data_IF_812644910970
#
_entry.id   IF_812644910970
#
_cell.length_a   1.000
_cell.length_b   1.000
_cell.length_c   1.000
_cell.angle_alpha   90.00
_cell.angle_beta   90.00
_cell.angle_gamma   90.00
#
_symmetry.space_group_name_H-M   'P 1'
#
loop_
_entity.id
_entity.type
_entity.pdbx_description
1 polymer ?
#
# COMPACT_ATOMS: atom_id res chain seq x y z
N UNK A 1 12.24 -1.62 -7.30
CA UNK A 1 11.41 -2.55 -6.36
C UNK A 1 10.46 -3.11 -6.77
N UNK A 2 10.33 -4.20 -7.25
CA UNK A 2 8.82 -4.85 -8.09
C UNK A 2 8.32 -6.18 -7.31
N UNK A 3 8.50 -6.27 -6.01
CA UNK A 3 8.03 -7.24 -5.18
C UNK A 3 6.41 -6.71 -4.63
N UNK A 4 5.46 -7.24 -3.92
CA UNK A 4 4.51 -6.62 -3.66
C UNK A 4 4.97 -5.97 -2.17
N UNK A 5 4.49 -4.75 -1.37
CA UNK A 5 4.79 -4.01 -0.93
C UNK A 5 3.66 -3.31 0.18
N UNK A 6 4.13 -3.53 1.47
CA UNK A 6 3.34 -2.79 2.70
C UNK A 6 4.02 -1.68 3.22
N UNK A 7 3.21 -1.00 4.10
CA UNK A 7 3.59 0.07 4.75
C UNK A 7 3.85 -0.35 6.17
N UNK A 8 4.75 0.62 6.30
CA UNK A 8 5.52 0.39 7.98
C UNK A 8 5.71 1.64 8.19
N UNK A 9 5.41 1.54 9.71
CA UNK A 9 6.35 3.35 10.32
C UNK A 9 6.69 3.20 11.73
N UNK A 10 6.77 4.02 12.02
CA UNK A 10 7.60 4.67 13.67
C UNK A 10 7.41 5.47 14.25
N UNK A 11 6.89 5.88 15.37
CA UNK A 11 6.32 6.83 16.60
C UNK A 11 7.56 7.27 17.26
N UNK A 12 8.14 8.75 17.22
CA UNK A 12 8.94 9.65 17.90
C UNK A 12 7.94 10.53 19.09
N UNK A 13 8.11 10.60 19.86
CA UNK A 13 7.25 11.85 21.29
C UNK A 13 8.35 12.43 21.13
N UNK A 14 8.16 13.90 21.30
CA UNK A 14 8.77 14.94 21.97
C UNK A 14 7.62 16.45 22.50
N UNK A 15 8.57 16.97 23.39
CA UNK A 15 7.82 17.80 23.99
C UNK A 15 8.28 19.46 23.67
N UNK A 16 7.96 19.97 23.19
CA UNK A 16 8.42 21.47 22.98
C UNK A 16 8.06 22.66 24.09
N UNK A 17 8.79 23.59 24.09
CA UNK A 17 9.62 24.37 22.81
C UNK A 17 10.86 23.78 23.03
N UNK A 18 11.73 23.07 22.35
CA UNK A 18 12.66 22.63 22.40
C UNK A 18 13.53 22.80 20.23
N UNK A 19 14.72 22.60 19.97
CA UNK A 19 15.00 22.45 19.23
C UNK A 19 15.70 20.94 19.06
N UNK A 20 15.21 20.07 17.70
CA UNK A 20 15.00 18.85 17.67
C UNK A 20 16.00 18.52 16.64
N UNK A 21 17.40 17.62 16.87
CA UNK A 21 18.41 17.48 16.51
C UNK A 21 18.28 15.65 16.77
N UNK A 22 17.96 14.70 16.16
CA UNK A 22 17.90 13.62 16.26
C UNK A 22 18.05 12.52 14.58
N UNK A 23 18.09 11.58 14.85
CA UNK A 23 17.74 10.33 13.85
C UNK A 23 16.88 9.33 13.97
N UNK A 24 15.32 9.75 13.45
CA UNK A 24 14.35 8.48 13.73
C UNK A 24 14.83 7.43 13.17
N UNK A 25 13.94 6.75 14.48
CA UNK A 25 14.27 4.93 14.01
C UNK A 25 13.77 4.48 12.85
N UNK A 26 14.05 4.06 11.82
CA UNK A 26 13.70 3.35 10.60
C UNK A 26 13.00 2.53 11.27
N UNK A 27 11.68 2.41 10.38
CA UNK A 27 10.80 1.48 10.45
C UNK A 27 11.38 -0.46 10.20
N UNK A 28 10.40 -1.48 10.51
CA UNK A 28 10.93 -2.60 10.20
C UNK A 28 10.99 -2.75 9.14
N UNK A 29 11.78 -3.46 8.93
CA UNK A 29 12.11 -3.83 6.94
C UNK A 29 11.74 -4.95 6.87
N UNK A 30 12.05 -5.87 5.65
CA UNK A 30 11.95 -7.21 5.26
C UNK A 30 12.90 -7.14 4.10
N UNK A 31 13.32 -8.36 4.18
CA UNK A 31 14.82 -8.77 3.06
C UNK A 31 15.34 -7.22 2.61
N UNK A 32 16.03 -6.36 3.81
CA UNK A 32 16.70 -5.24 3.60
C UNK A 32 16.24 -4.24 2.75
N UNK A 33 14.97 -4.44 2.01
CA UNK A 33 14.51 -3.10 1.64
C UNK A 33 13.35 -2.73 2.56
N UNK A 34 13.35 -1.03 2.19
CA UNK A 34 12.98 0.35 2.69
C UNK A 34 13.02 1.47 1.90
N UNK A 35 11.83 1.97 1.29
CA UNK A 35 11.97 3.17 1.47
C UNK A 35 10.77 4.32 2.43
N UNK A 36 11.42 5.39 2.29
CA UNK A 36 10.54 6.68 2.71
C UNK A 36 9.76 7.39 2.18
N UNK A 37 8.52 7.23 2.75
CA UNK A 37 7.46 8.16 2.07
C UNK A 37 6.84 9.34 2.46
N UNK A 38 7.36 9.87 3.87
CA UNK A 38 7.32 11.21 4.33
C UNK A 38 7.40 10.78 5.95
N UNK A 39 7.46 12.14 6.63
CA UNK A 39 8.14 11.96 7.96
C UNK A 39 6.81 13.14 8.14
N UNK A 40 5.93 13.26 9.26
CA UNK A 40 4.75 13.71 9.39
C UNK A 40 5.16 14.44 11.39
N UNK A 41 4.59 15.54 11.32
CA UNK A 41 4.86 15.98 12.91
C UNK A 41 3.18 16.79 13.11
N UNK A 42 2.91 16.25 14.41
CA UNK A 42 1.59 17.19 14.69
C UNK A 42 1.30 16.45 16.24
N UNK A 43 0.13 17.57 16.75
CA UNK A 43 -0.03 17.63 18.35
C UNK A 43 -0.55 16.21 18.57
N UNK A 44 0.19 15.99 19.69
CA UNK A 44 0.22 14.08 20.48
C UNK A 44 -1.72 14.20 20.74
N UNK A 45 -2.56 13.55 20.73
CA UNK A 45 -3.56 13.81 21.21
C UNK A 45 -3.50 12.88 22.66
N UNK A 46 -4.38 13.39 23.51
CA UNK A 46 -4.19 13.49 25.00
C UNK A 46 -4.54 11.86 25.36
N UNK A 47 -5.92 11.42 24.45
CA UNK A 47 -6.72 10.39 24.57
C UNK A 47 -6.55 9.53 23.07
N UNK A 48 -6.10 9.51 22.62
CA UNK A 48 -6.15 9.01 21.44
C UNK A 48 -7.50 7.58 21.17
N UNK A 49 -7.96 7.65 20.48
CA UNK A 49 -8.86 6.61 19.72
C UNK A 49 -8.19 5.76 18.68
N UNK A 50 -8.36 4.23 18.94
CA UNK A 50 -8.05 3.21 18.45
C UNK A 50 -9.17 3.11 17.22
N UNK A 51 -9.41 2.84 16.13
CA UNK A 51 -9.83 2.58 15.16
C UNK A 51 -10.27 1.07 15.12
N UNK A 52 -11.51 0.70 15.25
CA UNK A 52 -11.48 -0.55 15.19
C UNK A 52 -10.89 -1.46 13.87
N UNK A 53 -10.61 -2.64 13.98
CA UNK A 53 -10.04 -3.20 12.47
C UNK A 53 -8.99 -2.77 11.89
N UNK A 54 -8.63 -1.85 12.72
CA UNK A 54 -7.49 -0.77 11.76
C UNK A 54 -6.22 -1.58 11.15
N UNK A 55 -5.81 -2.38 11.40
CA UNK A 55 -4.83 -4.01 10.29
C UNK A 55 -5.73 -4.10 9.48
N UNK A 56 -6.82 -4.91 9.58
CA UNK A 56 -7.75 -5.81 8.11
C UNK A 56 -7.80 -3.97 7.34
N UNK A 57 -8.16 -3.08 7.93
CA UNK A 57 -8.73 -2.06 7.08
C UNK A 57 -7.52 -1.05 6.19
N UNK A 58 -6.30 -1.29 7.02
CA UNK A 58 -5.25 -0.76 6.33
C UNK A 58 -4.60 -1.43 5.09
N UNK A 59 -4.74 -2.73 5.45
CA UNK A 59 -4.36 -3.99 4.55
C UNK A 59 -4.90 -4.59 3.41
N UNK A 60 -6.15 -3.95 3.34
CA UNK A 60 -7.38 -4.12 2.31
C UNK A 60 -7.52 -5.47 2.39
N UNK A 61 -7.77 -6.03 3.40
CA UNK A 61 -8.56 -7.58 4.03
C UNK A 61 -9.58 -7.53 4.70
N UNK A 62 -10.25 -6.25 4.86
CA UNK A 62 -12.13 -6.49 5.17
C UNK A 62 -12.14 -5.16 4.35
N UNK A 63 -13.10 -5.70 3.77
CA UNK A 63 -14.37 -5.06 3.11
C UNK A 63 -15.85 -4.66 3.29
N UNK A 64 -15.62 -4.63 4.77
CA UNK A 64 -16.91 -4.13 5.79
C UNK A 64 -16.85 -2.04 6.11
N UNK A 65 -17.26 -1.59 5.61
CA UNK A 65 -17.58 -0.32 6.56
C UNK A 65 -19.03 -0.02 7.40
N UNK A 66 -18.07 -0.04 9.41
CA UNK A 66 -19.08 0.13 9.91
C UNK A 66 -20.14 1.56 9.27
N UNK A 67 -21.09 0.78 10.02
CA UNK A 67 -22.79 1.95 10.08
C UNK A 67 -22.31 3.32 10.30
N UNK A 68 -22.35 4.58 9.93
CA UNK A 68 -22.35 5.81 10.89
C UNK A 68 -22.31 6.44 12.02
N UNK A 69 -23.80 5.64 12.52
CA UNK A 69 -24.48 5.17 13.40
C UNK A 69 -23.98 4.38 14.46
N UNK A 70 -22.72 4.00 14.52
CA UNK A 70 -21.67 3.12 14.96
C UNK A 70 -20.50 3.93 15.08
N UNK A 71 -20.28 4.99 14.95
CA UNK A 71 -19.31 5.85 15.02
C UNK A 71 -19.86 6.73 16.12
N UNK A 72 -18.67 6.74 17.07
CA UNK A 72 -18.71 7.06 18.63
C UNK A 72 -18.32 8.88 18.01
N UNK A 73 -18.94 9.68 18.79
CA UNK A 73 -18.42 11.10 18.57
C UNK A 73 -17.37 11.63 19.45
N UNK A 74 -16.13 11.59 19.18
CA UNK A 74 -14.92 11.70 19.43
C UNK A 74 -14.71 13.73 19.67
N UNK A 75 -14.15 13.48 21.20
CA UNK A 75 -14.01 14.92 21.14
C UNK A 75 -12.36 15.55 20.94
N UNK A 76 -12.08 16.42 21.11
CA UNK A 76 -10.59 16.95 19.99
C UNK A 76 -9.53 16.12 20.73
N UNK A 77 -9.68 16.04 21.99
CA UNK A 77 -8.61 15.35 22.60
C UNK A 77 -8.17 13.79 22.13
N UNK A 78 -8.86 13.21 21.31
CA UNK A 78 -8.63 11.96 20.81
C UNK A 78 -8.44 12.33 18.89
N UNK A 79 -8.30 13.60 18.82
CA UNK A 79 -8.37 14.09 17.19
C UNK A 79 -7.19 14.50 16.46
N UNK A 80 -6.20 14.24 15.64
CA UNK A 80 -5.53 15.13 14.50
C UNK A 80 -5.91 16.48 14.15
N UNK A 81 -6.11 17.18 14.26
CA UNK A 81 -6.91 18.33 13.01
C UNK A 81 -5.71 18.34 11.63
N UNK A 82 -6.09 18.15 10.97
CA UNK A 82 -5.51 18.16 9.60
C UNK A 82 -4.44 19.11 8.95
N UNK A 83 -4.91 20.40 9.48
CA UNK A 83 -4.48 21.70 9.25
C UNK A 83 -3.30 21.82 10.37
N UNK A 84 -3.01 21.12 11.36
CA UNK A 84 -1.94 20.81 12.09
C UNK A 84 -0.94 19.75 11.99
N UNK A 85 -1.03 18.87 10.99
CA UNK A 85 0.09 18.15 10.31
C UNK A 85 0.88 18.89 9.55
N UNK A 86 2.03 18.77 9.83
CA UNK A 86 3.36 19.44 9.32
C UNK A 86 4.23 18.35 8.81
N UNK A 87 4.42 18.47 7.56
CA UNK A 87 5.23 17.58 6.79
C UNK A 87 6.76 18.00 6.70
N UNK A 88 7.26 17.10 7.63
CA UNK A 88 8.69 17.16 8.05
C UNK A 88 9.62 16.90 6.87
N UNK A 89 9.59 17.72 5.66
CA UNK A 89 10.64 17.76 4.00
C UNK A 89 12.02 18.34 4.45
N UNK A 90 12.43 18.54 3.47
CA UNK A 90 13.70 19.02 3.43
C UNK A 90 13.37 21.18 3.60
N UNK A 91 14.24 21.66 4.79
CA UNK A 91 15.69 21.22 4.93
C UNK A 91 15.54 20.44 6.66
N UNK A 92 13.73 20.30 7.00
CA UNK A 92 13.67 19.60 8.20
C UNK A 92 14.07 18.09 8.37
N UNK A 93 13.53 17.15 7.63
CA UNK A 93 14.01 16.18 7.76
C UNK A 93 14.63 15.36 5.83
N UNK A 94 15.83 14.97 6.14
CA UNK A 94 16.46 14.10 5.21
C UNK A 94 17.26 12.97 5.65
N UNK A 95 16.48 11.60 4.79
CA UNK A 95 16.65 9.98 5.21
C UNK A 95 17.01 9.57 7.05
N UNK A 96 15.37 10.04 7.68
CA UNK A 96 14.91 10.07 8.91
C UNK A 96 16.36 11.28 9.60
N UNK A 97 16.96 11.48 9.66
CA UNK A 97 17.43 12.78 10.37
C UNK A 97 16.55 14.40 10.38
N UNK A 98 16.09 14.44 11.57
CA UNK A 98 15.68 15.70 11.21
C UNK A 98 16.30 16.36 12.26
N UNK A 99 15.94 17.69 11.67
CA UNK A 99 16.22 18.85 12.46
C UNK A 99 15.13 20.02 12.17
N UNK A 100 14.21 20.12 13.51
CA UNK A 100 13.00 21.14 13.38
C UNK A 100 12.93 21.43 14.82
N UNK A 101 12.62 22.77 14.95
CA UNK A 101 11.99 24.07 15.99
C UNK A 101 10.43 23.30 16.33
N UNK A 102 10.50 22.64 17.86
CA UNK A 102 9.33 21.88 18.06
C UNK A 102 8.74 22.95 18.89
N UNK A 103 7.38 23.09 18.36
CA UNK A 103 6.42 24.14 19.12
C UNK A 103 5.93 23.80 20.68
N UNK A 104 5.57 24.42 21.56
CA UNK A 104 4.75 24.04 22.57
C UNK A 104 3.81 23.21 22.68
N UNK A 105 4.21 22.19 23.62
CA UNK A 105 3.19 21.16 23.55
C UNK A 105 3.63 19.48 23.47
N UNK A 106 2.89 18.80 23.19
CA UNK A 106 3.38 17.35 22.94
C UNK A 106 2.88 17.10 21.69
N UNK A 107 3.88 16.55 21.05
CA UNK A 107 4.01 16.22 19.54
C UNK A 107 4.46 14.79 19.39
N UNK A 108 3.45 14.03 18.45
CA UNK A 108 4.37 13.05 17.90
C UNK A 108 4.93 13.07 16.20
N UNK A 109 5.91 12.54 16.17
CA UNK A 109 6.77 12.60 14.56
C UNK A 109 6.16 11.02 14.28
N UNK A 110 5.57 10.99 13.16
CA UNK A 110 5.37 10.06 12.07
C UNK A 110 6.44 9.76 11.24
N UNK A 111 7.11 8.96 11.39
CA UNK A 111 7.73 8.35 10.17
C UNK A 111 7.51 7.20 9.46
N UNK A 112 6.77 7.45 8.74
CA UNK A 112 6.25 6.36 6.96
C UNK A 112 6.68 5.91 6.28
N UNK A 113 7.25 4.67 5.63
CA UNK A 113 7.07 4.29 4.67
C UNK A 113 7.27 3.24 4.36
N UNK A 114 8.21 2.48 3.19
CA UNK A 114 7.41 0.91 2.41
C UNK A 114 8.47 0.14 2.53
N UNK A 115 7.79 -1.41 2.44
CA UNK A 115 8.80 -2.61 2.54
C UNK A 115 8.37 -3.43 1.64
N UNK A 116 8.73 -4.57 1.46
CA UNK A 116 8.24 -5.74 0.87
C UNK A 116 7.39 -6.28 2.15
N UNK A 117 6.52 -7.48 1.29
CA UNK A 117 6.16 -7.84 2.22
C UNK A 117 6.43 -9.47 2.61
N UNK A 118 7.76 -9.70 1.40
CA UNK A 118 8.25 -10.77 1.50
C UNK A 118 7.64 -11.83 1.10
N UNK A 119 6.46 -12.31 0.47
CA UNK A 119 6.23 -13.22 0.32
C UNK A 119 6.40 -13.82 -1.08
N UNK A 120 6.85 -14.98 -0.75
CA UNK A 120 7.27 -15.71 -2.59
C UNK A 120 5.88 -16.22 -2.96
N UNK A 121 6.55 -16.62 -4.39
CA UNK A 121 5.76 -16.92 -5.38
C UNK A 121 5.27 -18.54 -5.19
N UNK A 122 4.06 -19.32 -5.05
CA UNK A 122 4.36 -20.31 -4.58
C UNK A 122 2.79 -20.95 -5.15
N UNK A 123 2.61 -22.59 -5.32
CA UNK A 123 3.89 -23.49 -5.57
C UNK A 123 4.84 -23.34 -6.67
N UNK A 124 6.34 -23.39 -6.30
CA UNK A 124 7.11 -23.04 -7.59
C UNK A 124 8.19 -23.73 -7.30
N UNK A 125 8.81 -24.21 -7.77
CA UNK A 125 10.14 -25.12 -7.48
C UNK A 125 11.21 -24.44 -7.46
N UNK A 126 12.32 -24.86 -6.79
CA UNK A 126 13.21 -23.67 -5.84
C UNK A 126 14.52 -23.17 -7.07
N UNK A 127 14.47 -23.28 -8.37
CA UNK A 127 15.19 -22.46 -9.27
C UNK A 127 14.21 -21.33 -10.25
N UNK A 128 12.84 -21.02 -9.67
CA UNK A 128 11.61 -20.51 -10.02
C UNK A 128 11.12 -20.02 -9.07
N UNK A 129 11.62 -19.90 -7.57
CA UNK A 129 10.97 -19.16 -6.55
C UNK A 129 11.66 -17.63 -5.99
N UNK A 130 10.51 -16.45 -6.30
CA UNK A 130 10.96 -15.31 -5.86
C UNK A 130 9.97 -14.35 -5.34
N UNK A 131 10.16 -13.36 -5.05
CA UNK A 131 9.07 -12.18 -4.04
C UNK A 131 7.92 -12.49 -5.79
N UNK A 132 6.29 -12.18 -4.70
CA UNK A 132 5.53 -12.07 -5.15
C UNK A 132 5.26 -10.45 -5.84
N UNK A 133 5.05 -10.25 -7.55
CA UNK A 133 5.26 -9.09 -8.09
C UNK A 133 4.57 -7.99 -7.30
N UNK A 134 4.66 -7.12 -7.06
CA UNK A 134 3.44 -6.24 -7.27
C UNK A 134 2.15 -6.32 -7.98
N UNK A 135 1.54 -6.44 -7.58
CA UNK A 135 0.25 -6.50 -8.30
C UNK A 135 -0.63 -4.91 -8.36
N UNK A 136 0.03 -3.92 -7.82
CA UNK A 136 -0.77 -2.69 -8.05
C UNK A 136 0.05 -1.96 -9.28
N UNK A 137 0.92 -2.63 -9.88
CA UNK A 137 2.11 -2.21 -10.75
C UNK A 137 2.21 -2.71 -11.88
N UNK A 138 1.88 -1.71 -13.06
CA UNK A 138 1.69 -2.80 -14.51
C UNK A 138 3.40 -2.59 -14.82
N UNK A 139 4.57 -2.34 -14.32
CA UNK A 139 5.94 -2.76 -14.22
C UNK A 139 5.88 -3.59 -14.09
N UNK A 140 5.35 -4.34 -12.83
CA UNK A 140 6.00 -5.32 -12.20
C UNK A 140 5.13 -6.42 -12.52
N UNK A 141 3.88 -6.09 -13.11
CA UNK A 141 2.86 -7.38 -14.04
C UNK A 141 3.59 -8.06 -15.16
N UNK A 142 4.09 -6.67 -15.59
CA UNK A 142 5.31 -7.06 -17.37
C UNK A 142 6.41 -8.01 -16.87
N UNK A 143 7.30 -7.38 -15.58
CA UNK A 143 8.23 -8.11 -15.21
C UNK A 143 8.35 -9.83 -14.92
N UNK A 144 7.09 -9.78 -14.55
CA UNK A 144 6.16 -11.12 -13.96
C UNK A 144 5.81 -12.10 -15.21
N UNK A 145 5.04 -11.76 -16.34
CA UNK A 145 4.57 -12.39 -17.41
C UNK A 145 6.21 -12.46 -18.20
N UNK A 146 6.94 -11.39 -18.47
CA UNK A 146 8.50 -11.51 -18.97
C UNK A 146 9.37 -12.62 -18.23
N UNK A 147 9.17 -13.23 -17.02
CA UNK A 147 9.37 -14.42 -16.05
C UNK A 147 9.35 -15.51 -16.34
N UNK A 148 7.99 -15.70 -16.89
CA UNK A 148 7.96 -17.11 -17.57
C UNK A 148 6.88 -17.05 -18.74
N UNK A 149 5.88 -16.36 -18.82
CA UNK A 149 5.06 -16.47 -20.22
C UNK A 149 6.37 -16.17 -21.65
N UNK A 150 7.02 -14.91 -21.86
CA UNK A 150 7.98 -14.59 -22.81
C UNK A 150 8.79 -15.58 -22.99
N UNK A 151 9.15 -15.99 -22.18
CA UNK A 151 10.34 -17.46 -22.15
C UNK A 151 9.51 -18.77 -22.85
N UNK A 152 7.96 -19.13 -22.92
CA UNK A 152 7.67 -20.31 -22.97
C UNK A 152 7.01 -19.68 -24.55
N UNK A 153 6.92 -18.39 -24.52
CA UNK A 153 6.37 -17.87 -25.73
C UNK A 153 7.77 -18.08 -27.38
N UNK A 154 8.77 -17.48 -26.46
CA UNK A 154 10.11 -17.40 -27.25
C UNK A 154 10.43 -19.48 -27.64
N UNK A 155 10.62 -19.98 -26.89
CA UNK A 155 10.94 -21.58 -26.46
C UNK A 155 9.81 -22.42 -28.01
N UNK A 156 8.44 -21.97 -27.71
CA UNK A 156 7.73 -22.79 -28.63
C UNK A 156 7.48 -21.74 -30.00
N UNK A 157 8.51 -21.51 -30.77
CA UNK A 157 7.32 -20.80 -31.71
C UNK A 157 6.49 -22.20 -32.91
N UNK A 158 5.00 -21.11 -33.47
CA UNK A 158 4.12 -21.77 -33.88
C UNK A 158 3.57 -22.99 -33.10
N UNK A 159 3.71 -22.79 -32.13
CA UNK A 159 2.76 -23.42 -30.66
C UNK A 159 1.60 -22.48 -29.81
N UNK A 160 2.06 -21.45 -30.10
CA UNK A 160 1.09 -20.44 -29.51
C UNK A 160 0.19 -19.88 -30.49
N UNK A 161 -1.05 -19.39 -29.64
CA UNK A 161 -2.26 -19.07 -29.86
C UNK A 161 -3.55 -19.51 -30.07
N UNK A 162 -4.56 -19.22 -30.31
CA UNK A 162 -6.13 -20.02 -29.84
C UNK A 162 -6.15 -21.38 -30.59
N UNK A 163 -5.32 -21.59 -31.45
CA UNK A 163 -5.78 -22.96 -32.62
C UNK A 163 -4.62 -23.86 -32.20
N UNK A 164 -3.77 -23.52 -31.27
CA UNK A 164 -2.16 -24.19 -30.97
C UNK A 164 -2.53 -24.48 -29.65
N UNK A 165 -1.09 -24.99 -29.29
CA UNK A 165 -0.98 -25.90 -28.04
C UNK A 165 -1.26 -24.96 -26.66
N UNK A 166 -0.55 -23.66 -26.57
CA UNK A 166 -0.37 -22.78 -25.93
C UNK A 166 -1.60 -22.03 -26.14
N UNK A 167 -2.49 -21.97 -25.65
CA UNK A 167 -3.90 -21.07 -26.03
C UNK A 167 -4.08 -19.73 -24.94
N UNK A 168 -3.45 -20.07 -23.65
CA UNK A 168 -3.66 -19.19 -22.46
C UNK A 168 -2.97 -19.18 -21.45
N UNK A 169 -2.82 -17.89 -20.95
CA UNK A 169 -1.83 -17.73 -19.58
C UNK A 169 -3.12 -18.36 -18.55
N UNK A 170 -2.24 -18.39 -17.24
CA UNK A 170 -3.23 -18.35 -16.03
C UNK A 170 -2.89 -17.69 -14.87
N UNK A 171 -3.69 -16.89 -13.99
CA UNK A 171 -3.08 -16.75 -12.85
C UNK A 171 -4.61 -17.28 -12.11
N UNK A 172 -3.86 -17.84 -10.83
CA UNK A 172 -4.02 -18.47 -9.75
C UNK A 172 -5.00 -17.81 -8.98
N UNK A 173 -5.30 -18.63 -7.90
CA UNK A 173 -6.09 -18.13 -6.91
C UNK A 173 -5.19 -17.19 -5.73
N UNK A 174 -5.37 -15.98 -5.16
CA UNK A 174 -4.47 -15.64 -4.43
C UNK A 174 -4.65 -15.56 -3.15
N UNK A 175 -3.10 -16.53 -2.49
CA UNK A 175 -3.01 -16.61 -1.00
C UNK A 175 -1.92 -16.61 -0.67
N UNK A 176 -1.51 -14.90 -0.96
CA UNK A 176 -0.16 -14.56 -0.57
C UNK A 176 -0.21 -13.18 0.30
N UNK A 177 -1.80 -13.05 0.83
CA UNK A 177 -1.93 -11.85 1.79
C UNK A 177 -2.10 -11.18 1.14
N UNK A 178 -2.34 -9.60 1.79
CA UNK A 178 -2.80 -8.23 0.82
C UNK A 178 -1.17 -7.33 0.87
N UNK A 179 -1.47 -6.21 0.04
CA UNK A 179 -0.76 -5.69 -0.35
C UNK A 179 -1.41 -4.40 0.22
N UNK A 180 -0.85 -2.90 0.47
CA UNK A 180 -1.19 -1.36 0.70
C UNK A 180 -0.59 -0.37 0.27
N UNK A 181 0.27 -0.55 -0.73
CA UNK A 181 1.49 0.66 -1.24
C UNK A 181 1.77 -0.58 -2.73
N UNK A 182 2.39 0.76 -3.00
CA UNK A 182 3.05 0.63 -5.06
C UNK A 182 3.67 2.49 -4.72
N UNK A 183 4.82 2.23 -5.35
CA UNK A 183 5.90 3.51 -5.89
C UNK A 183 4.78 4.35 -6.11
N UNK A 184 3.57 4.35 -7.21
CA UNK A 184 2.74 4.90 -7.11
C UNK A 184 1.88 5.36 -6.89
N UNK A 185 1.43 5.20 -5.70
CA UNK A 185 0.08 5.05 -4.93
C UNK A 185 -0.78 6.07 -4.88
N UNK A 186 0.04 7.19 -4.38
CA UNK A 186 -0.54 8.31 -4.32
C UNK A 186 -1.00 9.09 -5.47
N UNK A 187 -0.13 9.43 -6.70
CA UNK A 187 -0.51 9.26 -7.73
C UNK A 187 -2.20 9.32 -8.03
N UNK A 188 -1.96 7.30 -7.87
CA UNK A 188 -3.38 6.55 -8.95
C UNK A 188 -4.53 6.91 -7.83
N UNK A 189 -4.25 6.99 -6.20
CA UNK A 189 -5.29 7.49 -5.44
C UNK A 189 -5.73 8.58 -5.80
N UNK A 190 -5.17 9.67 -6.09
CA UNK A 190 -5.65 10.97 -6.71
C UNK A 190 -6.21 10.59 -8.11
N UNK A 191 -5.60 9.60 -8.99
CA UNK A 191 -6.20 9.46 -10.28
C UNK A 191 -7.88 8.96 -9.80
N UNK A 192 -7.92 8.45 -8.80
CA UNK A 192 -9.01 7.16 -8.94
C UNK A 192 -10.02 8.28 -7.60
N UNK A 193 -9.76 8.66 -7.04
CA UNK A 193 -10.54 9.09 -5.63
C UNK A 193 -10.64 10.43 -5.68
N UNK A 194 -9.68 11.16 -6.49
CA UNK A 194 -9.99 12.68 -7.04
C UNK A 194 -9.43 13.48 -5.96
N UNK A 195 -8.70 13.54 -5.19
CA UNK A 195 -8.14 14.11 -3.99
C UNK A 195 -6.86 13.70 -3.81
N UNK A 196 -5.57 14.24 -3.27
CA UNK A 196 -4.34 13.70 -2.95
C UNK A 196 -4.82 13.43 -1.07
N UNK A 197 -4.09 11.99 -1.14
CA UNK A 197 -4.17 11.37 0.37
C UNK A 197 -2.86 12.01 1.32
N UNK A 198 -2.31 12.81 0.82
CA UNK A 198 -0.95 12.88 1.81
C UNK A 198 -1.51 12.96 3.24
N UNK A 199 -2.19 14.27 3.29
CA UNK A 199 -2.35 14.88 4.80
C UNK A 199 -3.74 13.58 5.56
N UNK A 200 -3.95 12.58 4.81
CA UNK A 200 -4.07 11.44 5.66
C UNK A 200 -3.49 10.83 5.71
N UNK A 201 -2.63 10.42 5.35
CA UNK A 201 -1.96 9.00 5.69
C UNK A 201 -1.11 8.60 6.86
N UNK A 202 -1.35 9.41 7.96
CA UNK A 202 -1.35 9.03 9.38
C UNK A 202 -2.45 8.24 9.69
N UNK A 203 -3.79 8.47 9.15
CA UNK A 203 -4.57 7.30 9.53
C UNK A 203 -4.54 5.89 9.10
N UNK A 204 -3.22 5.24 8.34
CA UNK A 204 -3.10 4.09 8.37
C UNK A 204 -2.08 3.42 8.99
N UNK A 205 -1.60 4.71 10.03
CA UNK A 205 -1.03 4.39 11.70
C UNK A 205 -1.23 4.67 12.48
N UNK A 206 -2.77 4.48 12.31
CA UNK A 206 -4.14 4.05 13.49
C UNK A 206 -4.21 5.50 14.04
N UNK A 207 -4.25 6.97 13.54
CA UNK A 207 -4.72 8.02 13.97
C UNK A 207 -5.53 8.62 13.59
N UNK A 208 -6.52 8.85 14.08
CA UNK A 208 -7.90 10.02 13.81
C UNK A 208 -7.59 11.24 13.55
N UNK A 209 -7.46 11.79 12.27
CA UNK A 209 -7.67 12.72 11.40
C UNK A 209 -9.27 13.52 10.89
N UNK A 210 -8.93 14.95 11.69
CA UNK A 210 -10.18 15.56 11.55
C UNK A 210 -11.67 14.95 12.13
N UNK A 211 -11.87 13.74 11.87
CA UNK A 211 -13.16 13.29 12.56
C UNK A 211 -12.74 11.53 12.19
N UNK A 212 -13.63 10.77 12.97
CA UNK A 212 -13.19 9.07 13.32
C UNK A 212 -14.17 8.73 11.54
N UNK A 213 -15.62 9.27 10.66
CA UNK A 213 -15.58 9.84 9.86
C UNK A 213 -14.99 10.14 8.93
N UNK A 214 -14.23 11.11 9.01
CA UNK A 214 -13.33 11.23 7.67
C UNK A 214 -12.03 10.62 7.51
N UNK A 215 -12.04 9.50 8.74
CA UNK A 215 -11.25 8.66 9.09
C UNK A 215 -11.41 7.16 8.47
N UNK A 216 -12.54 6.80 8.62
CA UNK A 216 -13.26 5.60 7.79
C UNK A 216 -13.47 5.70 6.09
N UNK A 217 -13.56 6.81 5.74
CA UNK A 217 -14.11 7.00 4.50
C UNK A 217 -12.67 6.64 3.72
N UNK A 218 -11.36 7.55 4.06
CA UNK A 218 -9.79 7.54 3.61
C UNK A 218 -9.83 5.85 3.93
N UNK A 219 -9.67 5.56 4.84
CA UNK A 219 -9.55 3.57 5.10
C UNK A 219 -10.55 3.00 3.77
N UNK A 220 -11.57 3.46 3.81
CA UNK A 220 -12.53 3.11 2.73
C UNK A 220 -11.73 2.86 1.16
N UNK A 221 -11.67 4.43 1.08
CA UNK A 221 -10.92 4.69 0.01
C UNK A 221 -9.42 4.09 -0.33
N UNK A 222 -8.75 3.81 0.28
CA UNK A 222 -7.64 2.89 0.17
C UNK A 222 -7.51 1.61 -0.10
N UNK A 223 -9.37 0.99 0.44
CA UNK A 223 -9.13 -0.30 -0.29
C UNK A 223 -9.62 -0.53 -1.63
N UNK A 224 -10.47 0.46 -1.86
CA UNK A 224 -10.89 0.69 -3.35
C UNK A 224 -9.98 1.32 -4.38
N UNK A 225 -9.34 2.07 -4.03
CA UNK A 225 -7.67 2.08 -4.49
C UNK A 225 -7.04 0.68 -5.01
N UNK A 226 -6.71 -0.02 -4.17
CA UNK A 226 -5.89 -0.85 -3.80
C UNK A 226 -6.96 -1.97 -5.15
N UNK A 227 -8.43 -1.90 -4.81
CA UNK A 227 -9.19 -2.99 -5.76
C UNK A 227 -9.05 -2.85 -7.23
N UNK A 228 -9.08 -1.24 -7.49
CA UNK A 228 -9.48 -0.89 -8.99
C UNK A 228 -7.69 -0.97 -9.13
N UNK A 229 -7.17 -0.32 -8.88
CA UNK A 229 -5.46 -1.33 -9.45
C UNK A 229 -5.22 -2.87 -9.35
N UNK A 230 -6.13 -3.33 -8.89
CA UNK A 230 -5.81 -4.93 -8.68
C UNK A 230 -6.28 -5.05 -10.52
N UNK A 231 -6.86 -5.09 -10.35
CA UNK A 231 -8.09 -5.44 -11.65
C UNK A 231 -7.32 -4.12 -12.69
N UNK A 232 -7.01 -3.34 -12.74
CA UNK A 232 -6.62 -2.05 -14.10
C UNK A 232 -5.10 -2.83 -14.52
N UNK A 233 -4.17 -3.19 -13.50
CA UNK A 233 -2.83 -3.01 -13.58
C UNK A 233 -2.22 -4.25 -13.09
N UNK A 234 -3.15 -5.40 -12.70
CA UNK A 234 -2.87 -7.20 -13.01
C UNK A 234 -3.47 -7.46 -13.60
N UNK A 235 -4.80 -7.88 -13.45
CA UNK A 235 -5.46 -8.79 -14.26
C UNK A 235 -5.95 -8.09 -16.05
N UNK A 236 -6.32 -7.14 -15.48
CA UNK A 236 -6.67 -6.19 -16.68
C UNK A 236 -5.27 -5.79 -17.78
N UNK A 237 -4.44 -5.88 -17.04
CA UNK A 237 -2.50 -5.60 -18.40
C UNK A 237 -2.12 -7.15 -18.21
N UNK A 238 -2.54 -8.13 -17.36
CA UNK A 238 -2.10 -9.54 -17.81
C UNK A 238 -2.97 -9.44 -19.19
N UNK A 239 -3.80 -9.80 -18.99
CA UNK A 239 -4.95 -9.81 -20.35
C UNK A 239 -4.37 -9.28 -21.64
N UNK A 240 -4.30 -8.07 -21.57
CA UNK A 240 -3.38 -7.13 -22.66
C UNK A 240 -2.14 -7.70 -23.05
N UNK A 241 -1.35 -8.07 -21.95
CA UNK A 241 -0.01 -9.11 -22.48
C UNK A 241 -0.78 -10.11 -22.93
N UNK A 242 -1.39 -11.21 -22.80
CA UNK A 242 -1.74 -12.65 -23.17
C UNK A 242 -2.45 -12.13 -24.84
N UNK A 243 -3.03 -10.74 -24.95
CA UNK A 243 -3.97 -10.67 -26.00
C UNK A 243 -2.83 -10.08 -27.07
N UNK A 244 -1.83 -9.35 -26.77
CA UNK A 244 -0.75 -8.82 -27.76
C UNK A 244 0.30 -9.81 -28.44
N UNK A 245 0.09 -11.09 -27.14
CA UNK A 245 0.95 -12.51 -28.07
C UNK A 245 -0.22 -13.41 -28.68
N UNK A 246 -1.40 -13.30 -28.84
CA UNK A 246 -2.22 -13.89 -29.34
C UNK A 246 -3.15 -14.99 -28.40
N UNK A 247 -2.88 -15.12 -27.71
CA UNK A 247 -3.34 -16.48 -26.07
C UNK A 247 -4.48 -15.38 -25.92
N UNK A 248 -5.20 -16.61 -24.56
CA UNK A 248 -6.32 -15.63 -23.94
C UNK A 248 -5.59 -15.51 -22.22
N UNK A 249 -6.09 -14.84 -21.75
CA UNK A 249 -5.53 -14.81 -19.95
C UNK A 249 -7.15 -15.52 -19.27
N UNK A 250 -6.76 -16.69 -18.15
CA UNK A 250 -7.75 -17.42 -17.02
C UNK A 250 -6.88 -17.19 -15.91
N UNK A 251 -8.46 -16.83 -14.91
CA UNK A 251 -8.31 -16.33 -14.05
C UNK A 251 -9.15 -17.13 -12.91
N UNK A 252 -8.39 -17.80 -11.85
CA UNK A 252 -9.19 -18.20 -10.81
C UNK A 252 -9.03 -17.19 -9.70
N UNK A 253 -10.28 -16.58 -9.98
CA UNK A 253 -10.73 -15.05 -9.22
C UNK A 253 -11.34 -15.26 -7.79
N UNK A 254 -10.43 -15.75 -6.68
CA UNK A 254 -10.81 -15.95 -5.50
C UNK A 254 -9.68 -15.68 -4.29
N UNK A 255 -9.98 -15.99 -3.29
CA UNK A 255 -8.66 -15.84 -1.92
C UNK A 255 -8.77 -14.71 -1.65
N UNK A 256 -8.61 -13.80 -0.70
CA UNK A 256 -7.96 -12.46 0.10
C UNK A 256 -7.00 -12.03 -0.67
N UNK A 257 -6.92 -10.86 -1.46
CA UNK A 257 -7.98 -9.99 -1.52
C UNK A 257 -8.70 -9.84 -2.85
N UNK A 258 -8.33 -10.86 -3.58
CA UNK A 258 -8.99 -11.48 -5.02
C UNK A 258 -10.31 -11.13 -4.75
N UNK A 259 -11.33 -11.51 -3.84
CA UNK A 259 -12.91 -11.08 -4.31
C UNK A 259 -13.29 -9.83 -4.48
N UNK A 260 -12.55 -8.79 -4.39
CA UNK A 260 -12.80 -7.80 -5.64
C UNK A 260 -12.64 -7.92 -6.65
N UNK A 261 -12.57 -9.16 -7.19
CA UNK A 261 -12.03 -9.16 -8.82
C UNK A 261 -13.56 -9.99 -9.52
N UNK A 262 -14.47 -10.18 -8.70
CA UNK A 262 -16.08 -10.62 -8.55
C UNK A 262 -16.90 -9.75 -8.52
#
# INVERSE_FOLDING_TARGET
ELSMQVLVWTHTNVVGPQRLETELAQPRTVRDFYQDIAVFAFPTPPKPYTIPNLAGKSTATIQEIPPRSEFPTLGPEAIVPRDRIVALGEPHCKAGRVSWDVPPGAWTILRLGHTTTGKDNHPAPLSGRGLECDKLSKEAAEAAFAGLMSKIIADSPGLIGQDKTVVSTHIDSWEVGSQNWTPKFREEFQRLRGYDPFSLLPVLAGHVVDSLEVSERFLWDVRMTVSDLLVENYAGHFQELARRNGIRLSIEAYGEPADNLT
#
